data_IF_363750040838
#
_entry.id   IF_363750040838
#
_cell.length_a   1.000
_cell.length_b   1.000
_cell.length_c   1.000
_cell.angle_alpha   90.00
_cell.angle_beta   90.00
_cell.angle_gamma   90.00
#
_symmetry.space_group_name_H-M   'P 1'
#
loop_
_entity.id
_entity.type
_entity.pdbx_description
1 polymer ?
#
# COMPACT_ATOMS: atom_id res chain seq x y z
N UNK A 1 -7.58 -10.39 11.07
CA UNK A 1 -7.62 -9.27 11.02
C UNK A 1 -6.34 -8.36 11.60
N UNK A 2 -6.32 -7.75 11.85
CA UNK A 2 -5.01 -6.48 12.10
C UNK A 2 -4.00 -6.67 13.39
N UNK A 3 -3.05 -7.97 12.99
CA UNK A 3 -2.21 -7.34 14.69
C UNK A 3 -0.65 -6.83 14.11
N UNK A 4 -0.31 -5.65 15.25
CA UNK A 4 0.47 -5.33 14.85
C UNK A 4 2.34 -5.83 14.58
N UNK A 5 2.18 -7.05 15.36
CA UNK A 5 3.63 -7.50 14.86
C UNK A 5 3.91 -7.71 13.45
N UNK A 6 2.23 -8.13 12.87
CA UNK A 6 2.83 -8.29 10.88
C UNK A 6 2.78 -7.05 10.53
N UNK A 7 3.25 -5.86 11.09
CA UNK A 7 3.14 -4.69 9.75
C UNK A 7 4.43 -4.60 9.01
N UNK A 8 5.45 -5.42 9.24
CA UNK A 8 6.96 -5.48 8.67
C UNK A 8 6.86 -6.32 7.50
N UNK A 9 5.55 -7.57 7.22
CA UNK A 9 4.75 -7.94 6.19
C UNK A 9 3.74 -7.42 5.61
N UNK A 10 3.38 -6.35 6.00
CA UNK A 10 2.29 -5.40 5.33
C UNK A 10 2.31 -4.63 4.25
N UNK A 11 2.37 -4.88 2.69
CA UNK A 11 2.41 -3.68 1.59
C UNK A 11 1.52 -2.84 1.47
N UNK A 12 0.99 -1.80 1.67
CA UNK A 12 0.40 -0.72 1.38
C UNK A 12 0.52 -0.08 0.30
N UNK A 13 -0.51 0.29 -0.58
CA UNK A 13 -0.88 1.10 -1.95
C UNK A 13 -1.59 1.98 -2.38
N UNK A 14 -1.27 3.07 -2.18
CA UNK A 14 -1.94 3.84 -1.90
C UNK A 14 -2.45 5.46 -2.93
N UNK A 15 -2.94 6.05 -3.33
CA UNK A 15 -3.52 6.46 -4.17
C UNK A 15 -2.91 8.14 -3.52
N UNK A 16 -2.38 8.85 -4.15
CA UNK A 16 -2.31 10.79 -3.29
C UNK A 16 -3.38 11.54 -3.41
N UNK A 17 -4.13 11.24 -4.93
CA UNK A 17 -5.10 12.32 -5.42
C UNK A 17 -6.83 11.35 -4.75
N UNK A 18 -6.69 9.93 -4.05
CA UNK A 18 -7.95 9.53 -3.69
C UNK A 18 -9.00 10.52 -3.34
N UNK A 19 -9.99 10.63 -3.78
CA UNK A 19 -10.96 11.09 -3.50
C UNK A 19 -11.98 10.86 -2.69
N UNK A 20 -12.00 9.29 -2.55
CA UNK A 20 -12.89 8.80 -1.45
C UNK A 20 -11.85 8.71 -0.31
N UNK A 21 -10.72 8.33 -0.07
CA UNK A 21 -9.85 7.81 1.13
C UNK A 21 -8.79 8.76 1.02
N UNK A 22 -8.87 10.07 1.86
CA UNK A 22 -8.05 10.78 2.06
C UNK A 22 -6.24 10.24 2.02
N UNK A 23 -5.64 10.67 1.66
CA UNK A 23 -4.18 10.00 1.90
C UNK A 23 -4.02 10.32 3.05
N UNK A 24 -4.16 11.24 4.00
CA UNK A 24 -3.69 11.47 5.67
C UNK A 24 -4.23 10.10 6.60
N UNK A 25 -5.39 9.20 5.94
CA UNK A 25 -6.09 7.76 6.72
C UNK A 25 -5.00 6.77 6.27
N UNK A 26 -4.74 6.61 5.30
CA UNK A 26 -3.84 5.73 4.81
C UNK A 26 -2.17 6.26 5.15
N UNK A 27 -1.92 7.09 5.28
CA UNK A 27 -0.48 7.58 5.79
C UNK A 27 -0.34 7.21 7.56
N UNK A 28 -1.81 8.01 8.16
CA UNK A 28 -1.64 7.74 9.40
C UNK A 28 -1.73 6.02 9.89
N UNK A 29 -2.34 4.87 9.39
CA UNK A 29 -2.34 3.85 9.43
C UNK A 29 -1.20 3.00 9.41
N UNK A 30 -0.40 3.41 8.52
CA UNK A 30 0.59 2.99 8.01
C UNK A 30 1.75 3.41 8.78
N UNK A 31 1.72 5.03 9.44
CA UNK A 31 2.59 5.14 10.41
C UNK A 31 2.77 3.95 11.65
N UNK A 32 1.39 4.04 11.96
CA UNK A 32 0.55 3.21 13.08
C UNK A 32 1.56 2.02 12.90
N UNK A 33 1.37 1.65 11.60
CA UNK A 33 1.31 -0.39 11.49
C UNK A 33 2.99 -0.43 11.34
N UNK A 34 3.98 0.56 10.60
CA UNK A 34 5.21 0.36 9.94
C UNK A 34 5.19 -0.22 9.10
N UNK A 35 4.09 -0.23 8.47
CA UNK A 35 4.40 -1.24 6.97
C UNK A 35 4.81 -0.37 6.45
N UNK A 36 5.07 -0.86 5.00
CA UNK A 36 5.55 -0.21 4.09
C UNK A 36 4.68 0.33 3.09
N UNK A 37 5.23 1.29 2.26
CA UNK A 37 4.18 1.92 1.82
C UNK A 37 4.61 1.76 0.46
N UNK A 38 3.34 2.59 -0.62
CA UNK A 38 3.64 2.75 -1.77
C UNK A 38 2.76 3.79 -2.43
N UNK A 39 3.57 4.90 -2.93
CA UNK A 39 2.45 6.21 -3.44
C UNK A 39 1.93 6.25 -4.60
N UNK A 40 1.00 6.42 -5.57
CA UNK A 40 1.25 6.46 -6.53
C UNK A 40 0.15 7.71 -6.84
N UNK A 41 0.83 8.49 -7.90
CA UNK A 41 -0.14 9.87 -8.64
C UNK A 41 -1.23 9.39 -9.23
N UNK A 42 -2.25 9.03 -8.33
CA UNK A 42 -3.93 8.47 -8.98
C UNK A 42 -4.90 8.80 -7.82
N UNK A 43 -5.81 8.14 -8.35
CA UNK A 43 -7.21 8.42 -7.40
C UNK A 43 -7.65 7.06 -6.98
N UNK A 44 -8.61 7.10 -6.63
CA UNK A 44 -8.89 5.47 -6.30
C UNK A 44 -9.26 4.46 -7.42
N UNK A 45 -10.00 5.28 -8.25
CA UNK A 45 -9.85 4.33 -9.29
C UNK A 45 -9.33 3.91 -10.66
N UNK A 46 -8.74 5.24 -10.46
CA UNK A 46 -7.33 5.33 -11.78
C UNK A 46 -5.83 4.90 -11.32
N UNK A 47 -6.21 4.05 -9.75
CA UNK A 47 -5.07 3.26 -9.69
C UNK A 47 -4.99 1.79 -10.90
N UNK A 48 -5.95 1.72 -11.60
CA UNK A 48 -6.18 0.73 -12.23
C UNK A 48 -5.41 0.55 -13.82
N UNK A 49 -5.13 2.17 -13.84
CA UNK A 49 -3.55 2.28 -14.59
C UNK A 49 -2.56 1.94 -14.64
N UNK A 50 -1.70 1.56 -13.14
CA UNK A 50 -0.48 1.49 -12.53
C UNK A 50 -0.76 -0.09 -11.87
N UNK A 51 -1.86 -0.77 -12.61
CA UNK A 51 -2.10 -2.22 -11.81
C UNK A 51 -0.47 -2.94 -12.33
N UNK A 52 -0.03 -3.02 -13.80
CA UNK A 52 1.02 -3.96 -13.98
C UNK A 52 2.41 -3.47 -12.49
N UNK A 53 2.21 -1.96 -12.77
CA UNK A 53 2.95 -1.85 -11.59
C UNK A 53 3.17 -2.10 -9.99
N UNK A 54 1.48 -2.25 -9.76
CA UNK A 54 1.22 -2.89 -8.44
C UNK A 54 1.77 -3.99 -8.29
N UNK A 55 1.57 -4.83 -9.42
CA UNK A 55 1.08 -6.07 -9.55
C UNK A 55 3.03 -6.82 -9.14
N UNK A 56 3.43 -6.46 -9.79
CA UNK A 56 5.57 -6.30 -9.76
C UNK A 56 5.96 -5.98 -8.50
N UNK A 57 4.89 -4.69 -7.78
CA UNK A 57 5.47 -4.70 -6.21
C UNK A 57 5.17 -6.00 -5.54
N UNK A 58 3.66 -5.80 -5.85
CA UNK A 58 3.18 -7.19 -4.76
C UNK A 58 4.03 -8.10 -4.40
N UNK A 59 4.35 -8.76 -6.20
CA UNK A 59 4.82 -10.39 -6.22
C UNK A 59 6.74 -9.46 -5.63
N UNK A 60 7.34 -8.73 -6.15
CA UNK A 60 8.70 -8.23 -5.19
C UNK A 60 8.30 -8.19 -3.69
N UNK A 61 7.48 -8.02 -3.12
CA UNK A 61 7.17 -7.78 -1.78
C UNK A 61 7.41 -9.19 -1.43
N UNK A 62 6.02 -10.04 -1.85
CA UNK A 62 5.91 -11.68 -1.05
C UNK A 62 7.44 -12.30 -1.42
N UNK A 63 7.37 -12.52 -2.75
CA UNK A 63 9.30 -13.11 -2.65
C UNK A 63 10.27 -12.19 -2.12
N UNK A 64 10.22 -11.20 -1.02
CA UNK A 64 11.20 -10.37 -0.14
C UNK A 64 11.07 -11.04 1.40
N UNK A 65 9.86 -11.42 1.89
CA UNK A 65 9.21 -12.00 2.88
C UNK A 65 8.50 -13.56 3.12
N UNK A 66 8.60 -14.22 1.97
CA UNK A 66 7.94 -15.53 2.07
C UNK A 66 9.70 -16.48 1.67
N UNK A 67 10.33 -15.42 1.80
CA UNK A 67 11.90 -16.46 1.40
C UNK A 67 12.61 -15.89 2.79
#
# INVERSE_FOLDING_TARGET
YAHPSRGKRVLMINGFFDPIVPFECSRSLAKKWKAKQIVLPCGHYTALAFLPYILYKIIRHFHKELV
#
